data_IF_151293074672
#
_entry.id   IF_151293074672
#
_cell.length_a   1.000
_cell.length_b   1.000
_cell.length_c   1.000
_cell.angle_alpha   90.00
_cell.angle_beta   90.00
_cell.angle_gamma   90.00
#
_symmetry.space_group_name_H-M   'P 1'
#
loop_
_entity.id
_entity.type
_entity.pdbx_description
1 polymer ?
#
# COMPACT_ATOMS: atom_id res chain seq x y z
N UNK A 1 23.76 3.59 -18.66
CA UNK A 1 22.69 3.09 -17.82
C UNK A 1 23.56 2.17 -16.87
N UNK A 2 24.29 0.87 -17.32
CA UNK A 2 25.13 -0.20 -16.43
C UNK A 2 25.72 0.09 -15.20
N UNK A 3 27.26 1.25 -15.65
CA UNK A 3 28.06 1.86 -15.07
C UNK A 3 27.86 2.73 -13.51
N UNK A 4 26.26 3.15 -14.20
CA UNK A 4 26.18 3.94 -12.97
C UNK A 4 25.20 3.22 -12.25
N UNK A 5 24.55 2.53 -12.14
CA UNK A 5 23.60 1.93 -11.10
C UNK A 5 24.64 0.77 -10.57
N UNK A 6 26.46 0.42 -10.60
CA UNK A 6 27.24 -0.61 -10.30
C UNK A 6 27.78 0.43 -8.87
N UNK A 7 27.67 2.15 -9.46
CA UNK A 7 28.73 2.74 -8.72
C UNK A 7 27.90 3.03 -7.43
N UNK A 8 26.97 2.58 -6.92
CA UNK A 8 26.59 2.97 -5.51
C UNK A 8 26.48 1.52 -5.09
N UNK A 9 27.13 0.35 -5.01
CA UNK A 9 27.10 -0.82 -4.48
C UNK A 9 28.51 -1.67 -4.27
N UNK A 10 28.49 -2.71 -3.67
CA UNK A 10 29.75 -3.50 -3.92
C UNK A 10 30.35 -3.56 -4.83
N UNK A 11 32.08 -3.63 -5.03
CA UNK A 11 31.96 -3.60 -6.60
C UNK A 11 31.81 -5.59 -7.24
N UNK A 12 31.28 -5.43 -8.35
CA UNK A 12 30.90 -6.51 -9.08
C UNK A 12 32.15 -8.02 -8.66
N UNK A 13 33.14 -7.67 -8.51
CA UNK A 13 34.30 -8.66 -8.90
C UNK A 13 34.38 -8.72 -7.41
N UNK A 14 33.89 -8.29 -6.43
CA UNK A 14 34.25 -8.64 -5.19
C UNK A 14 34.30 -9.99 -4.56
N UNK A 15 34.59 -10.23 -3.47
CA UNK A 15 34.38 -12.16 -3.02
C UNK A 15 34.77 -12.30 -1.78
N UNK A 16 34.20 -12.85 -0.38
CA UNK A 16 34.32 -12.99 0.82
C UNK A 16 35.55 -13.78 1.20
N UNK A 17 36.25 -13.97 2.37
CA UNK A 17 37.53 -15.21 2.41
C UNK A 17 36.72 -16.35 2.79
N UNK A 18 35.16 -16.48 3.50
CA UNK A 18 34.04 -17.78 3.53
C UNK A 18 33.77 -18.31 2.85
N UNK A 19 33.61 -17.69 1.06
CA UNK A 19 32.98 -17.84 -0.12
C UNK A 19 33.17 -17.25 -1.24
N UNK A 20 34.63 -17.81 -1.65
CA UNK A 20 34.82 -17.15 -3.02
C UNK A 20 34.25 -17.01 -4.09
N UNK A 21 32.56 -16.90 -4.33
CA UNK A 21 31.48 -16.51 -5.04
C UNK A 21 31.71 -15.59 -5.59
N UNK A 22 32.28 -14.45 -6.81
CA UNK A 22 31.45 -13.39 -7.25
C UNK A 22 30.51 -12.43 -6.79
N UNK A 23 30.82 -11.59 -6.20
CA UNK A 23 29.54 -10.49 -5.49
C UNK A 23 28.53 -10.11 -6.69
N UNK A 24 28.74 -9.97 -7.96
CA UNK A 24 27.87 -10.32 -8.52
C UNK A 24 26.62 -11.28 -9.26
N UNK A 25 27.11 -12.69 -8.69
CA UNK A 25 26.06 -13.61 -8.51
C UNK A 25 25.26 -13.42 -7.38
N UNK A 26 25.14 -12.89 -6.21
CA UNK A 26 24.78 -12.71 -5.05
C UNK A 26 24.09 -11.14 -4.67
N UNK A 27 24.50 -10.73 -5.84
CA UNK A 27 24.07 -8.89 -5.47
C UNK A 27 22.50 -9.11 -5.64
N UNK A 28 21.82 -9.54 -5.91
CA UNK A 28 20.30 -9.35 -5.79
C UNK A 28 20.16 -10.14 -4.61
N UNK A 29 20.91 -11.26 -3.86
CA UNK A 29 20.15 -12.05 -2.94
C UNK A 29 20.95 -11.50 -1.60
N UNK A 30 21.43 -10.50 -1.39
CA UNK A 30 22.53 -10.00 -0.40
C UNK A 30 21.21 -9.24 0.75
N UNK A 31 20.10 -8.36 0.37
CA UNK A 31 19.24 -8.41 1.84
C UNK A 31 18.52 -9.47 1.82
N UNK A 32 18.30 -10.49 1.13
CA UNK A 32 17.42 -11.25 1.67
C UNK A 32 18.50 -12.33 2.66
N UNK A 33 19.85 -12.62 1.96
CA UNK A 33 20.64 -13.51 2.88
C UNK A 33 20.51 -12.47 4.23
N UNK A 34 21.07 -11.31 4.16
CA UNK A 34 21.20 -10.52 5.66
C UNK A 34 19.80 -10.94 6.49
N UNK A 35 18.93 -11.00 6.01
CA UNK A 35 17.51 -10.88 6.72
C UNK A 35 17.70 -12.44 7.42
N UNK A 36 17.73 -13.77 6.61
CA UNK A 36 17.93 -15.00 6.76
C UNK A 36 19.14 -14.79 8.11
N UNK A 37 20.13 -13.88 8.06
CA UNK A 37 21.31 -13.89 8.99
C UNK A 37 20.40 -13.27 10.04
N UNK A 38 19.73 -12.30 10.42
CA UNK A 38 19.04 -12.13 11.21
C UNK A 38 17.87 -12.75 12.48
N UNK A 39 17.11 -13.40 11.35
CA UNK A 39 16.26 -14.49 11.85
C UNK A 39 16.87 -15.76 12.69
N UNK A 40 18.20 -15.86 12.42
CA UNK A 40 19.03 -17.04 12.96
C UNK A 40 19.28 -16.44 14.74
N UNK A 41 19.28 -15.18 14.59
CA UNK A 41 19.48 -14.48 15.86
C UNK A 41 18.41 -14.30 17.00
N UNK A 42 17.52 -14.63 16.38
CA UNK A 42 15.79 -14.90 16.82
C UNK A 42 15.24 -13.47 16.88
N UNK A 43 15.70 -12.01 15.95
CA UNK A 43 15.16 -10.95 16.06
C UNK A 43 13.65 -10.65 15.54
N UNK A 44 12.85 -10.35 16.36
CA UNK A 44 11.12 -10.08 15.91
C UNK A 44 11.30 -9.29 14.82
N UNK A 45 9.96 -9.54 14.48
CA UNK A 45 9.99 -8.37 13.24
C UNK A 45 10.69 -7.73 12.64
N UNK A 46 11.36 -8.14 11.55
CA UNK A 46 12.27 -7.63 9.77
C UNK A 46 12.16 -6.53 8.99
N UNK A 47 12.60 -5.85 9.39
CA UNK A 47 12.21 -5.04 7.72
C UNK A 47 13.58 -4.63 7.35
N UNK A 48 13.60 -4.87 5.66
CA UNK A 48 14.25 -4.21 4.92
C UNK A 48 13.80 -3.57 3.64
N UNK A 49 15.00 -2.96 3.24
CA UNK A 49 15.05 -2.31 2.15
C UNK A 49 15.41 -2.74 0.44
N UNK A 50 16.50 -4.12 1.16
CA UNK A 50 16.47 -5.02 -0.05
C UNK A 50 16.01 -6.23 -0.11
N UNK A 51 15.58 -6.43 -0.64
CA UNK A 51 14.06 -7.33 -0.93
C UNK A 51 14.35 -8.44 -1.97
N UNK A 52 13.68 -9.91 -2.18
CA UNK A 52 13.96 -10.33 -3.42
C UNK A 52 12.12 -11.09 -3.19
N UNK A 53 11.86 -11.77 -4.65
CA UNK A 53 10.68 -12.51 -4.74
C UNK A 53 10.22 -13.02 -3.14
N UNK A 54 9.24 -13.09 -2.88
CA UNK A 54 8.46 -14.17 -2.01
C UNK A 54 9.11 -14.03 -0.49
N UNK A 55 9.49 -12.87 0.03
CA UNK A 55 10.25 -12.39 1.45
C UNK A 55 8.39 -12.13 1.70
N UNK A 56 8.74 -12.75 3.33
CA UNK A 56 7.57 -12.51 4.40
C UNK A 56 8.03 -11.28 5.37
N UNK A 57 8.93 -10.99 5.48
CA UNK A 57 9.41 -9.80 5.99
C UNK A 57 9.02 -8.77 5.26
N UNK A 58 9.01 -7.43 6.39
CA UNK A 58 8.27 -6.13 6.20
C UNK A 58 9.36 -5.52 4.56
N UNK A 59 8.80 -5.74 3.71
CA UNK A 59 9.42 -4.76 2.69
C UNK A 59 9.65 -3.10 2.88
N UNK A 60 10.35 -2.30 3.15
CA UNK A 60 10.18 -0.60 2.87
C UNK A 60 11.17 -0.09 1.73
N UNK A 61 10.03 0.92 1.49
CA UNK A 61 10.28 1.24 0.36
C UNK A 61 11.02 2.83 1.08
N UNK A 62 11.82 3.39 0.40
CA UNK A 62 12.41 4.68 0.99
C UNK A 62 12.83 5.30 -0.87
N UNK A 63 13.16 7.20 -0.17
CA UNK A 63 13.73 7.57 -1.19
C UNK A 63 12.52 8.32 -2.38
N UNK A 64 11.57 8.46 -1.49
CA UNK A 64 10.08 8.56 -2.33
C UNK A 64 10.07 9.87 -2.36
N UNK A 65 9.83 11.06 -2.99
CA UNK A 65 9.09 12.15 -3.78
C UNK A 65 8.08 12.66 -3.15
N UNK A 66 7.02 13.49 -2.09
CA UNK A 66 6.20 13.79 -2.30
C UNK A 66 5.70 14.52 -3.91
N UNK A 67 4.72 13.40 -4.47
CA UNK A 67 4.15 14.06 -5.78
C UNK A 67 2.41 13.51 -6.08
N UNK A 68 1.65 13.75 -6.52
CA UNK A 68 0.72 13.68 -7.12
C UNK A 68 0.85 11.33 -7.44
N UNK A 69 1.82 11.79 -8.45
CA UNK A 69 2.37 10.33 -9.18
C UNK A 69 2.73 9.53 -8.20
N UNK A 70 3.68 10.25 -6.97
CA UNK A 70 3.87 9.38 -6.58
C UNK A 70 3.31 8.55 -5.21
N UNK A 71 2.08 9.22 -5.33
CA UNK A 71 0.53 8.92 -4.64
C UNK A 71 0.26 7.84 -5.21
N UNK A 72 0.17 7.47 -6.73
CA UNK A 72 -0.36 6.61 -7.71
C UNK A 72 0.19 5.52 -7.30
N UNK A 73 1.81 6.14 -7.62
CA UNK A 73 2.99 4.87 -7.79
C UNK A 73 2.96 3.76 -6.37
N UNK A 74 2.60 4.44 -5.75
CA UNK A 74 2.42 4.06 -4.21
C UNK A 74 1.43 2.56 -4.17
N UNK A 75 0.50 3.27 -4.70
CA UNK A 75 -0.68 1.88 -4.74
C UNK A 75 -0.41 0.99 -5.74
N UNK A 76 0.01 1.19 -6.60
CA UNK A 76 0.71 0.22 -7.95
C UNK A 76 1.88 -0.48 -7.48
N UNK A 77 3.02 0.30 -6.32
CA UNK A 77 3.91 -0.52 -6.01
C UNK A 77 3.51 -1.30 -4.91
N UNK A 78 2.67 -1.29 -3.92
CA UNK A 78 1.83 -2.40 -3.18
C UNK A 78 0.64 -3.31 -3.92
N UNK A 79 0.21 -3.15 -4.78
CA UNK A 79 -0.73 -4.30 -5.55
C UNK A 79 0.53 -5.43 -6.28
N UNK A 80 1.21 -4.65 -7.05
CA UNK A 80 2.74 -5.73 -7.57
C UNK A 80 3.28 -6.49 -6.81
N UNK A 81 4.03 -6.06 -5.22
CA UNK A 81 4.68 -6.39 -4.09
C UNK A 81 3.76 -7.77 -3.76
N UNK A 82 2.60 -7.01 -3.63
CA UNK A 82 1.45 -7.89 -2.84
C UNK A 82 1.57 -9.51 -4.57
N UNK A 83 1.23 -9.62 -5.69
CA UNK A 83 1.30 -10.13 -6.40
C UNK A 83 2.73 -11.10 -6.40
N UNK A 84 3.84 -10.60 -5.69
CA UNK A 84 5.11 -10.83 -6.21
C UNK A 84 5.52 -11.35 -4.65
N UNK A 85 4.33 -12.02 -3.84
CA UNK A 85 4.64 -12.39 -2.66
C UNK A 85 5.64 -11.65 -1.10
N UNK A 86 5.79 -10.44 -1.32
CA UNK A 86 6.00 -9.43 -1.05
C UNK A 86 5.03 -8.67 0.19
N UNK A 87 3.86 -9.12 0.50
CA UNK A 87 2.60 -9.23 1.18
C UNK A 87 2.71 -7.94 2.67
N UNK A 88 4.24 -7.62 3.13
CA UNK A 88 4.01 -6.94 4.21
C UNK A 88 4.69 -5.26 3.33
N UNK A 89 4.48 -5.02 2.23
CA UNK A 89 5.31 -3.93 1.78
C UNK A 89 4.93 -2.49 2.76
N UNK A 90 5.52 -1.70 2.90
CA UNK A 90 5.58 -0.92 3.30
C UNK A 90 6.45 0.88 2.75
N UNK A 91 5.46 1.28 2.50
CA UNK A 91 5.44 3.14 1.54
C UNK A 91 5.98 4.30 2.62
N UNK A 92 6.25 5.25 2.67
CA UNK A 92 6.21 5.94 3.35
C UNK A 92 5.37 7.14 2.87
N UNK A 93 4.19 7.34 4.01
CA UNK A 93 3.36 8.09 3.70
C UNK A 93 3.54 9.32 3.64
N UNK A 94 3.25 10.29 2.43
CA UNK A 94 3.54 11.48 2.09
C UNK A 94 4.97 12.10 1.94
N UNK A 95 5.63 10.45 1.44
CA UNK A 95 6.82 10.51 0.98
C UNK A 95 7.76 10.98 1.91
N UNK A 96 9.43 10.11 1.78
CA UNK A 96 10.29 10.21 2.39
C UNK A 96 11.39 11.29 2.52
N UNK A 97 11.63 11.80 1.33
CA UNK A 97 12.89 13.30 1.30
C UNK A 97 12.27 14.67 1.80
N UNK A 98 13.23 15.52 2.18
CA UNK A 98 13.15 16.78 2.78
C UNK A 98 12.22 17.47 1.87
N UNK A 99 11.65 17.50 0.64
CA UNK A 99 11.10 18.20 0.08
C UNK A 99 9.14 18.27 0.46
N UNK A 100 9.28 19.38 1.68
CA UNK A 100 7.29 19.06 1.95
C UNK A 100 7.48 20.44 2.31
N UNK A 101 6.32 21.33 2.28
CA UNK A 101 5.77 22.21 2.50
C UNK A 101 4.24 21.95 2.90
N UNK A 102 3.05 23.11 3.42
CA UNK A 102 2.18 23.37 3.41
C UNK A 102 1.46 23.13 2.19
N UNK A 103 1.81 23.45 0.93
CA UNK A 103 0.76 23.41 -0.34
C UNK A 103 0.64 22.03 -0.43
N UNK A 104 1.50 20.62 0.15
CA UNK A 104 1.19 19.47 0.12
C UNK A 104 0.24 18.51 0.90
N UNK A 105 -0.35 19.39 1.90
CA UNK A 105 -1.07 18.75 2.93
C UNK A 105 -2.40 18.30 2.68
N UNK A 106 -2.77 18.26 1.35
CA UNK A 106 -4.31 17.90 0.51
C UNK A 106 -3.47 16.30 0.40
N UNK A 107 -2.05 16.53 -0.54
CA UNK A 107 -1.95 15.17 -0.94
C UNK A 107 -1.20 13.96 0.32
N UNK A 108 -1.01 14.80 1.33
CA UNK A 108 -0.64 14.19 2.63
C UNK A 108 -1.78 13.22 3.00
N UNK A 109 -2.86 14.25 2.80
CA UNK A 109 -4.20 13.92 3.65
C UNK A 109 -4.64 12.50 2.81
N UNK A 110 -4.21 12.85 1.52
CA UNK A 110 -4.79 11.28 0.29
C UNK A 110 -3.85 10.39 0.06
N UNK A 111 -2.78 10.45 1.30
CA UNK A 111 -1.63 9.54 1.04
C UNK A 111 -2.15 8.93 2.42
N UNK A 112 -2.57 9.60 3.47
CA UNK A 112 -2.79 8.86 4.48
C UNK A 112 -4.38 8.04 4.62
N UNK A 113 -5.06 8.62 3.65
CA UNK A 113 -6.36 8.17 3.72
C UNK A 113 -6.06 6.61 2.72
N UNK A 114 -5.34 6.58 1.81
CA UNK A 114 -4.69 5.53 1.01
C UNK A 114 -4.43 4.46 1.98
N UNK A 115 -2.64 4.98 2.27
CA UNK A 115 -1.98 4.34 3.04
C UNK A 115 -2.35 3.40 4.29
N UNK A 116 -3.60 3.92 5.25
CA UNK A 116 -4.66 3.16 6.42
C UNK A 116 -4.73 1.86 5.75
N UNK A 117 -5.16 1.35 4.70
CA UNK A 117 -5.34 0.32 3.95
C UNK A 117 -4.26 -0.68 3.71
N UNK A 118 -2.72 -0.32 3.70
CA UNK A 118 -1.42 -0.79 3.33
C UNK A 118 -1.50 -1.94 4.19
N UNK A 119 -0.72 -2.40 4.10
CA UNK A 119 -0.16 -3.97 5.11
C UNK A 119 0.91 -3.04 6.44
N UNK A 120 1.67 -2.49 5.47
CA UNK A 120 2.52 -1.77 6.81
C UNK A 120 2.43 -0.51 6.54
N UNK A 121 1.98 0.58 7.52
CA UNK A 121 1.21 1.59 7.60
C UNK A 121 2.46 2.12 8.35
N UNK A 122 2.97 3.15 7.53
CA UNK A 122 4.81 3.85 8.34
C UNK A 122 4.57 5.68 8.12
N UNK A 123 4.54 6.31 8.64
CA UNK A 123 4.91 7.78 8.58
C UNK A 123 6.83 7.76 8.61
N UNK A 124 7.38 8.33 7.60
CA UNK A 124 8.92 9.00 7.45
C UNK A 124 9.04 9.37 6.76
N UNK A 125 9.30 10.92 7.60
CA UNK A 125 9.92 11.89 6.83
C UNK A 125 10.83 11.96 7.34
N UNK A 126 12.19 12.48 6.61
CA UNK A 126 12.72 13.66 7.13
C UNK A 126 12.14 15.22 7.76
N UNK A 127 13.26 16.09 7.90
CA UNK A 127 12.40 17.52 8.23
C UNK A 127 11.93 18.20 6.42
N UNK A 128 10.82 18.91 7.14
CA UNK A 128 10.01 18.96 8.02
C UNK A 128 9.01 17.69 8.48
N UNK A 129 8.64 17.58 9.47
CA UNK A 129 8.12 16.03 10.22
C UNK A 129 6.63 16.02 9.34
N UNK A 130 6.06 14.81 9.37
CA UNK A 130 4.63 14.88 8.80
C UNK A 130 4.18 14.14 9.12
N UNK A 131 3.83 13.47 10.50
CA UNK A 131 2.93 12.90 11.40
C UNK A 131 1.89 13.67 11.28
N UNK A 132 0.55 13.22 11.48
CA UNK A 132 -0.57 13.16 11.58
C UNK A 132 -0.95 14.62 12.74
N UNK A 133 0.02 14.88 13.46
CA UNK A 133 0.17 15.93 14.78
C UNK A 133 0.88 17.76 14.10
N UNK A 134 2.07 17.01 13.10
CA UNK A 134 2.49 18.04 12.46
C UNK A 134 1.72 19.06 11.18
N UNK A 135 0.88 18.30 10.46
CA UNK A 135 0.14 18.87 9.58
C UNK A 135 -0.67 20.33 10.53
N UNK A 136 -0.39 21.51 9.78
CA UNK A 136 -1.15 22.68 9.73
C UNK A 136 -2.94 22.60 9.94
N UNK A 137 -3.40 22.15 8.69
CA UNK A 137 -4.87 21.98 8.77
C UNK A 137 -5.81 21.37 9.61
N UNK A 138 -6.48 21.66 10.63
CA UNK A 138 -7.09 20.86 11.61
C UNK A 138 -8.27 20.17 10.70
N UNK A 139 -8.87 20.65 9.91
CA UNK A 139 -9.72 19.55 8.55
C UNK A 139 -9.12 18.38 8.13
N UNK A 140 -7.53 18.79 7.41
CA UNK A 140 -7.12 17.31 7.20
C UNK A 140 -6.96 16.29 8.24
N UNK A 141 -6.54 16.92 9.81
CA UNK A 141 -5.94 16.10 10.64
C UNK A 141 -7.09 15.03 10.91
N UNK A 142 -8.41 15.97 11.48
CA UNK A 142 -9.41 14.93 11.56
C UNK A 142 -10.03 14.11 10.51
N UNK A 143 -9.49 14.31 9.16
CA UNK A 143 -9.63 13.00 8.32
C UNK A 143 -8.57 11.88 8.63
N UNK A 144 -7.51 12.34 8.76
CA UNK A 144 -6.63 11.24 9.27
C UNK A 144 -6.35 10.87 10.26
N UNK A 145 -7.44 11.10 11.49
CA UNK A 145 -7.33 10.34 12.82
C UNK A 145 -8.71 9.53 12.66
N UNK A 146 -10.02 9.80 12.04
CA UNK A 146 -10.77 9.36 11.31
C UNK A 146 -10.25 7.80 10.63
N UNK A 147 -9.63 8.32 9.49
CA UNK A 147 -8.88 6.83 8.91
C UNK A 147 -8.12 5.88 9.45
N UNK A 148 -6.99 6.75 10.45
CA UNK A 148 -6.21 5.63 11.21
C UNK A 148 -7.32 4.91 12.24
N UNK A 149 -8.33 5.68 12.83
CA UNK A 149 -9.48 4.86 13.85
C UNK A 149 -9.79 3.67 12.88
N UNK A 150 -10.76 3.86 11.38
CA UNK A 150 -10.98 2.89 10.95
C UNK A 150 -9.76 2.01 10.65
N UNK A 151 -8.85 2.24 10.29
CA UNK A 151 -7.65 0.87 10.51
C UNK A 151 -7.86 -0.08 11.51
N UNK A 152 -7.73 0.97 12.98
CA UNK A 152 -7.42 0.03 13.92
C UNK A 152 -8.90 -0.78 13.73
N UNK A 153 -10.09 -0.61 13.64
CA UNK A 153 -11.35 -1.19 13.73
C UNK A 153 -11.73 -2.32 13.04
N UNK A 154 -10.46 -2.29 11.66
CA UNK A 154 -10.47 -3.36 10.53
C UNK A 154 -9.05 -3.98 10.95
N UNK A 155 -8.60 -4.03 11.95
CA UNK A 155 -7.99 -4.82 12.60
C UNK A 155 -7.89 -6.45 12.75
N UNK A 156 -8.55 -6.75 12.84
CA UNK A 156 -9.15 -8.63 13.55
C UNK A 156 -9.15 -8.95 11.40
N UNK A 157 -9.92 -8.30 10.94
CA UNK A 157 -10.00 -8.51 9.19
C UNK A 157 -8.28 -8.46 8.80
N UNK A 158 -7.82 -7.86 9.40
CA UNK A 158 -5.94 -7.42 7.95
C UNK A 158 -5.48 -8.83 8.75
N UNK A 159 -5.57 -9.16 10.35
CA UNK A 159 -5.20 -10.77 10.55
C UNK A 159 -5.20 -11.84 10.51
N UNK A 160 -6.25 -11.98 10.23
CA UNK A 160 -7.54 -13.08 9.47
C UNK A 160 -6.83 -12.94 8.38
N UNK A 161 -6.66 -11.99 7.37
CA UNK A 161 -6.10 -12.35 5.95
C UNK A 161 -4.54 -12.59 5.98
N UNK A 162 -4.11 -12.33 6.64
CA UNK A 162 -2.64 -13.07 7.37
C UNK A 162 -2.00 -13.97 8.00
N UNK A 163 -3.35 -14.22 8.72
CA UNK A 163 -3.08 -15.78 8.98
C UNK A 163 -3.99 -16.65 7.99
N UNK A 164 -3.97 -16.36 6.92
CA UNK A 164 -4.61 -17.08 6.04
C UNK A 164 -3.66 -17.39 4.54
N UNK A 165 -2.41 -16.19 4.96
CA UNK A 165 -1.22 -16.05 4.00
C UNK A 165 -1.72 -15.59 2.51
N UNK A 166 -2.88 -14.95 3.00
CA UNK A 166 -3.77 -14.07 1.65
C UNK A 166 -3.18 -12.63 1.98
N UNK A 167 -2.77 -11.89 0.80
CA UNK A 167 -2.59 -10.44 0.62
C UNK A 167 -3.27 -9.40 1.16
N UNK A 168 -3.08 -8.59 1.59
CA UNK A 168 -4.35 -7.68 2.30
C UNK A 168 -5.00 -6.63 0.82
N UNK A 169 -3.89 -6.46 0.27
CA UNK A 169 -4.14 -5.24 -0.94
C UNK A 169 -3.71 -6.03 -2.15
N UNK A 170 -5.10 -6.42 -3.07
CA UNK A 170 -4.99 -6.83 -4.02
C UNK A 170 -5.87 -6.28 -5.42
N UNK A 171 -4.88 -6.45 -6.92
CA UNK A 171 -5.60 -5.88 -7.82
C UNK A 171 -6.89 -6.62 -7.67
N UNK A 172 -7.62 -5.81 -8.44
CA UNK A 172 -9.17 -6.34 -9.14
C UNK A 172 -8.96 -7.67 -9.93
N UNK A 173 -8.50 -7.89 -10.68
CA UNK A 173 -8.35 -9.20 -11.59
C UNK A 173 -7.87 -10.22 -10.70
N UNK A 174 -7.51 -9.99 -9.53
CA UNK A 174 -6.94 -11.18 -8.50
C UNK A 174 -7.87 -11.92 -7.96
N UNK A 175 -9.22 -11.29 -7.69
CA UNK A 175 -10.84 -11.99 -7.69
C UNK A 175 -11.58 -12.10 -8.89
N UNK A 176 -11.32 -10.90 -9.59
CA UNK A 176 -12.42 -11.20 -10.61
C UNK A 176 -11.65 -11.43 -12.16
N UNK A 177 -10.73 -12.60 -12.17
CA UNK A 177 -10.18 -12.93 -12.90
C UNK A 177 -10.79 -12.84 -14.52
N UNK A 178 -11.97 -13.40 -14.59
CA UNK A 178 -12.57 -13.63 -15.63
C UNK A 178 -13.32 -12.07 -16.36
N UNK A 179 -13.14 -10.99 -15.47
CA UNK A 179 -14.00 -9.82 -15.55
C UNK A 179 -12.48 -9.03 -16.79
N UNK A 180 -12.27 -9.16 -17.91
CA UNK A 180 -11.53 -8.63 -18.84
C UNK A 180 -11.68 -7.06 -18.12
N UNK A 181 -12.53 -6.15 -17.99
CA UNK A 181 -12.24 -4.84 -17.11
C UNK A 181 -12.05 -4.74 -16.00
N UNK A 182 -11.41 -5.85 -15.11
CA UNK A 182 -10.30 -5.63 -14.00
C UNK A 182 -9.13 -5.50 -14.24
N UNK A 183 -8.40 -5.55 -15.18
CA UNK A 183 -7.08 -5.80 -15.62
C UNK A 183 -6.58 -4.38 -15.97
N UNK A 184 -6.73 -3.78 -16.51
CA UNK A 184 -6.47 -2.49 -16.52
C UNK A 184 -6.59 -1.01 -14.96
N UNK A 185 -7.70 -1.53 -14.15
CA UNK A 185 -8.14 -0.67 -12.98
C UNK A 185 -6.36 -0.94 -11.81
N UNK A 186 -5.96 0.25 -11.79
CA UNK A 186 -5.07 0.89 -11.17
C UNK A 186 -5.40 2.18 -10.15
N UNK A 187 -6.68 2.58 -10.04
CA UNK A 187 -7.55 3.42 -8.98
C UNK A 187 -8.25 2.75 -8.11
N UNK A 188 -8.16 1.70 -7.95
CA UNK A 188 -9.03 0.82 -7.33
C UNK A 188 -8.89 -0.59 -6.84
N UNK A 189 -8.88 -1.13 -5.70
CA UNK A 189 -8.27 -2.34 -5.42
C UNK A 189 -9.31 -3.24 -4.38
N UNK A 190 -9.46 -4.68 -3.98
CA UNK A 190 -9.56 -5.00 -3.55
C UNK A 190 -8.76 -5.46 -2.24
N UNK A 191 -8.94 -4.98 -0.88
CA UNK A 191 -8.51 -5.12 0.53
C UNK A 191 -9.39 -6.76 0.83
N UNK A 192 -8.19 -7.84 0.88
CA UNK A 192 -8.96 -8.72 1.34
C UNK A 192 -9.89 -9.57 -0.05
N UNK A 193 -10.99 -10.20 0.40
CA UNK A 193 -11.89 -10.94 -0.32
C UNK A 193 -13.35 -9.87 -0.27
N UNK A 194 -13.25 -9.18 0.70
CA UNK A 194 -14.63 -8.68 0.89
C UNK A 194 -15.17 -6.99 0.65
N UNK A 195 -13.64 -6.30 0.81
CA UNK A 195 -13.53 -4.96 0.63
C UNK A 195 -12.90 -4.70 -0.68
N UNK A 196 -14.09 -3.43 -1.33
CA UNK A 196 -13.30 -2.42 -2.43
C UNK A 196 -12.88 -1.57 -1.90
N UNK A 197 -11.79 -1.00 -2.09
CA UNK A 197 -11.31 0.30 -1.81
C UNK A 197 -10.94 1.08 -2.88
N UNK A 198 -11.47 2.25 -3.66
CA UNK A 198 -11.63 3.40 -4.26
C UNK A 198 -10.71 5.16 -3.55
N UNK A 199 -9.74 5.45 -4.02
CA UNK A 199 -9.14 6.31 -3.44
C UNK A 199 -8.81 8.09 -4.60
N UNK A 200 -9.61 8.80 -4.70
CA UNK A 200 -8.71 9.98 -5.41
C UNK A 200 -7.22 9.81 -5.52
N UNK A 201 -6.77 9.76 -6.53
CA UNK A 201 -5.48 10.25 -6.71
C UNK A 201 -5.19 11.21 -7.04
N UNK A 202 -5.71 12.27 -7.40
CA UNK A 202 -5.61 13.19 -8.38
C UNK A 202 -5.94 14.28 -7.39
N UNK A 203 -5.15 15.66 -7.68
CA UNK A 203 -5.89 16.77 -7.01
C UNK A 203 -7.21 17.23 -7.63
N UNK A 204 -8.10 17.69 -6.63
CA UNK A 204 -9.26 18.49 -7.23
C UNK A 204 -10.49 17.51 -7.47
N UNK A 205 -10.21 16.58 -7.52
CA UNK A 205 -11.29 15.27 -7.94
C UNK A 205 -12.70 15.36 -7.04
N UNK A 206 -13.46 15.72 -7.55
CA UNK A 206 -15.01 15.92 -7.28
C UNK A 206 -15.58 14.69 -7.42
N UNK A 207 -15.29 14.54 -8.41
CA UNK A 207 -15.94 12.69 -9.32
C UNK A 207 -15.09 11.26 -9.33
N UNK A 208 -15.87 10.28 -8.24
CA UNK A 208 -14.76 9.13 -8.53
C UNK A 208 -15.46 8.26 -9.48
N UNK A 209 -14.96 7.46 -10.21
CA UNK A 209 -15.35 6.44 -11.00
C UNK A 209 -15.00 5.62 -10.56
N UNK A 210 -15.88 4.25 -10.14
CA UNK A 210 -15.46 3.21 -9.67
C UNK A 210 -16.57 2.05 -10.74
N UNK A 211 -15.51 1.00 -10.68
CA UNK A 211 -16.50 -0.06 -11.58
C UNK A 211 -16.46 -1.42 -10.38
N UNK A 212 -17.69 -1.51 -10.07
CA UNK A 212 -18.16 -2.77 -9.37
C UNK A 212 -18.61 -4.31 -10.31
N UNK A 213 -17.78 -4.88 -9.81
CA UNK A 213 -18.19 -6.33 -11.02
C UNK A 213 -19.09 -6.74 -10.78
N UNK A 214 -19.91 -7.12 -11.68
CA UNK A 214 -21.04 -7.51 -11.48
C UNK A 214 -21.20 -9.20 -10.79
N UNK A 215 -20.07 -9.96 -11.12
CA UNK A 215 -19.68 -11.11 -10.82
C UNK A 215 -20.52 -10.81 -8.88
N UNK A 216 -20.40 -10.27 -8.40
CA UNK A 216 -20.84 -10.25 -6.94
C UNK A 216 -21.78 -9.55 -6.49
N UNK A 217 -23.30 -9.15 -7.98
CA UNK A 217 -24.37 -8.99 -7.53
C UNK A 217 -24.48 -7.83 -6.74
N UNK A 218 -24.60 -7.72 -5.29
CA UNK A 218 -24.86 -6.32 -4.67
C UNK A 218 -23.55 -5.70 -3.61
N UNK A 219 -23.07 -4.80 -4.05
CA UNK A 219 -22.58 -3.90 -3.29
C UNK A 219 -23.00 -3.06 -2.14
N UNK A 220 -22.34 -2.77 -0.54
CA UNK A 220 -22.81 -2.04 0.03
C UNK A 220 -21.61 -0.63 0.39
N UNK A 221 -22.14 0.60 -0.04
CA UNK A 221 -21.52 1.53 0.67
C UNK A 221 -20.98 1.16 2.14
N UNK A 222 -19.76 1.28 2.22
CA UNK A 222 -19.37 0.74 3.57
C UNK A 222 -19.74 1.21 4.75
N UNK A 223 -19.61 3.07 4.89
CA UNK A 223 -19.92 3.76 5.99
C UNK A 223 -21.49 3.86 5.90
N UNK A 224 -22.86 4.24 4.68
CA UNK A 224 -23.76 4.71 4.90
C UNK A 224 -24.32 2.60 5.06
N UNK A 225 -23.81 2.15 4.35
CA UNK A 225 -24.59 0.58 4.03
C UNK A 225 -25.93 0.97 2.68
N UNK A 226 -25.56 1.88 2.50
CA UNK A 226 -25.76 2.10 1.18
C UNK A 226 -25.90 1.36 -0.58
N UNK A 227 -27.18 0.22 -0.85
CA UNK A 227 -27.10 -0.73 -1.50
C UNK A 227 -26.94 -0.64 -3.42
N UNK A 228 -25.66 -0.87 -3.71
CA UNK A 228 -25.58 -0.57 -5.12
C UNK A 228 -25.55 -1.47 -5.63
N UNK A 229 -26.15 -2.02 -7.17
CA UNK A 229 -25.85 -3.32 -8.09
C UNK A 229 -24.65 -3.18 -8.81
N UNK A 230 -23.63 -4.34 -8.84
CA UNK A 230 -22.73 -5.11 -9.06
C UNK A 230 -23.49 -4.68 -11.18
N UNK A 231 -23.02 -3.68 -11.48
CA UNK A 231 -23.19 -3.59 -13.09
C UNK A 231 -22.34 -2.56 -13.73
N UNK A 232 -21.28 -2.76 -13.63
CA UNK A 232 -19.63 -1.69 -13.76
C UNK A 232 -19.96 -0.25 -13.30
N UNK A 233 -19.58 0.14 -14.25
CA UNK A 233 -19.30 1.64 -13.98
C UNK A 233 -20.70 2.37 -12.91
N UNK A 234 -19.39 2.98 -11.92
CA UNK A 234 -20.94 3.87 -11.24
C UNK A 234 -20.25 5.16 -11.08
N UNK A 235 -20.80 6.65 -10.84
CA UNK A 235 -20.17 7.85 -10.58
C UNK A 235 -21.00 8.47 -9.21
N UNK A 236 -19.24 8.75 -8.23
CA UNK A 236 -19.67 9.47 -6.97
C UNK A 236 -19.13 10.45 -6.92
N UNK A 237 -20.15 11.75 -6.39
CA UNK A 237 -19.55 12.92 -6.13
C UNK A 237 -19.10 12.83 -4.28
N UNK A 238 -17.33 13.11 -4.32
CA UNK A 238 -16.93 12.95 -3.23
C UNK A 238 -16.63 14.42 -2.69
N UNK A 239 -16.21 14.41 -1.72
CA UNK A 239 -15.09 15.78 -0.71
C UNK A 239 -13.75 15.12 -0.62
N UNK A 240 -12.78 16.05 -0.32
CA UNK A 240 -11.41 15.43 -0.71
C UNK A 240 -10.83 14.74 0.72
N UNK A 241 -11.69 14.50 1.80
CA UNK A 241 -11.72 13.90 3.13
C UNK A 241 -12.69 12.44 2.61
N UNK A 242 -13.04 12.24 1.57
CA UNK A 242 -13.57 10.79 1.96
C UNK A 242 -12.94 9.94 1.39
N UNK A 243 -12.88 8.72 2.41
CA UNK A 243 -12.07 7.38 2.20
C UNK A 243 -13.38 6.22 1.37
N UNK A 244 -13.70 6.12 0.23
CA UNK A 244 -14.52 5.57 -0.40
C UNK A 244 -14.51 3.90 -0.50
N UNK A 245 -14.92 2.99 0.36
CA UNK A 245 -15.38 1.47 0.21
C UNK A 245 -15.96 1.72 0.40
N UNK A 246 -16.42 -0.15 -0.54
CA UNK A 246 -17.56 -1.36 -0.65
C UNK A 246 -17.37 -2.24 -0.14
N UNK A 247 -18.50 -2.82 0.07
CA UNK A 247 -19.02 -4.46 0.73
C UNK A 247 -19.49 -5.34 0.01
N UNK A 248 -19.09 -6.30 -0.08
CA UNK A 248 -19.26 -7.26 -1.32
C UNK A 248 -20.19 -8.19 -0.44
N UNK A 249 -21.53 -8.00 -1.11
CA UNK A 249 -22.65 -9.11 -0.23
C UNK A 249 -21.79 -10.92 -0.32
N UNK A 250 -22.35 -11.65 0.13
CA UNK A 250 -22.32 -12.66 0.91
C UNK A 250 -20.79 -12.88 2.17
N UNK A 251 -20.39 -11.55 2.15
CA UNK A 251 -18.96 -12.11 3.10
C UNK A 251 -19.73 -11.07 4.44
N UNK A 252 -18.42 -11.94 5.82
CA UNK A 252 -18.11 -11.40 6.63
C UNK A 252 -16.95 -10.78 7.05
N UNK A 253 -17.09 -9.92 7.76
CA UNK A 253 -15.77 -9.03 8.50
C UNK A 253 -15.74 -8.53 9.70
N UNK A 254 -14.63 -9.38 10.50
CA UNK A 254 -14.74 -8.86 12.09
C UNK A 254 -13.74 -7.65 11.85
N UNK A 255 -15.15 -7.09 13.03
CA UNK A 255 -14.04 -5.22 13.18
C UNK A 255 -14.03 -5.43 14.57
N UNK A 256 -13.33 -4.47 15.04
CA UNK A 256 -12.74 -3.99 16.34
C UNK A 256 -13.67 -2.95 17.09
N UNK A 257 -14.59 -2.64 18.22
CA UNK A 257 -14.95 -1.25 18.63
C UNK A 257 -13.32 -0.04 19.32
#
# INVERSE_FOLDING_TARGET
ALNSSLSKTIPWNATSDANPILHVRKHNKYGSDQINAFKSLKASYLMTSSFSYGMQEAAIVQNVNISWTNLKNSLTTTLYHSMFGNSLISIPVCGSTSYYNVTHEELCMRWYLLAVTFPVFRVSSEEPRRDSFSLKYAFYKNAIYRAIRNRYMLLPYYYSLLSRGEPLVRPMFYDFHFDNKTFDLDEQYMLGDALLVAQPLLPYTSNLRVYLPPDVGIWYEFWSGMKYNGAGWINLFIVNTDWVMFFAEGNIIPLRN
#
